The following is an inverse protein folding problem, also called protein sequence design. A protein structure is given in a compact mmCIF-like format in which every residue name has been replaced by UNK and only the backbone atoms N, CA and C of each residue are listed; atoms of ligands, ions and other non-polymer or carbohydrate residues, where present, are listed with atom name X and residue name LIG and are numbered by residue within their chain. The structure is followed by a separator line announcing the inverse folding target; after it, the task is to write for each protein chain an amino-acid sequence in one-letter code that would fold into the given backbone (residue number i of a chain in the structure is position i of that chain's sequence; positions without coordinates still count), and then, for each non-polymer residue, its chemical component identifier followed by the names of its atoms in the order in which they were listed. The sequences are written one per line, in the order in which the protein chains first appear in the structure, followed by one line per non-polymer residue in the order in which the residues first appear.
data_IF_996929817633
#
_entry.id   IF_996929817633
#
_cell.length_a   1.000
_cell.length_b   1.000
_cell.length_c   1.000
_cell.angle_alpha   90.00
_cell.angle_beta   90.00
_cell.angle_gamma   90.00
#
_symmetry.space_group_name_H-M   'P 1'
#
loop_
_entity.id
_entity.type
_entity.pdbx_description
1 polymer ?
#
# COMPACT_ATOMS: atom_id res chain seq x y z
N UNK A 1 -15.04 -5.31 -3.32
CA UNK A 1 -14.23 -4.13 -2.63
C UNK A 1 -13.78 -3.35 -3.80
N UNK A 2 -14.29 -2.14 -4.43
CA UNK A 2 -14.02 -1.67 -5.31
C UNK A 2 -12.26 -0.59 -5.57
N UNK A 3 -12.71 -0.33 -6.87
CA UNK A 3 -10.86 0.50 -7.32
C UNK A 3 -11.13 1.25 -6.61
N UNK A 4 -11.92 2.23 -6.29
CA UNK A 4 -11.82 3.59 -5.76
C UNK A 4 -11.25 3.18 -4.05
N UNK A 5 -12.11 2.54 -3.52
CA UNK A 5 -11.55 1.97 -1.80
C UNK A 5 -10.04 1.09 -2.02
N UNK A 6 -10.00 0.63 -2.67
CA UNK A 6 -8.54 0.06 -2.94
C UNK A 6 -7.36 1.47 -3.12
N UNK A 7 -7.86 2.34 -3.71
CA UNK A 7 -6.75 3.17 -3.66
C UNK A 7 -7.02 4.23 -2.53
N UNK A 8 -7.67 4.47 -1.98
CA UNK A 8 -7.77 5.33 -0.72
C UNK A 8 -6.81 4.43 0.31
N UNK A 9 -7.31 3.34 0.25
CA UNK A 9 -6.41 2.41 1.20
C UNK A 9 -4.88 1.96 1.18
N UNK A 10 -4.63 2.42 0.10
CA UNK A 10 -3.52 2.39 -0.86
C UNK A 10 -2.41 3.64 -0.55
N UNK A 11 -3.17 4.64 -0.71
CA UNK A 11 -2.83 5.99 0.10
C UNK A 11 -2.61 6.46 1.71
N UNK A 12 -3.63 5.60 1.96
CA UNK A 12 -4.17 5.45 3.71
C UNK A 12 -2.24 4.91 4.22
N UNK A 13 -2.26 3.67 3.78
CA UNK A 13 -0.91 3.05 4.00
C UNK A 13 0.49 3.69 3.73
N UNK A 14 0.40 4.53 2.36
CA UNK A 14 1.81 5.48 1.89
C UNK A 14 1.89 6.27 2.77
N UNK A 15 0.87 7.26 3.69
CA UNK A 15 1.10 8.25 4.59
C UNK A 15 1.69 7.71 6.16
N UNK A 16 1.34 6.45 6.15
CA UNK A 16 1.68 5.99 7.26
C UNK A 16 2.88 5.29 7.19
N UNK A 17 3.43 4.88 6.15
CA UNK A 17 5.06 4.15 5.43
C UNK A 17 5.75 5.94 5.78
N UNK A 18 5.17 6.59 5.27
CA UNK A 18 6.22 7.99 5.08
C UNK A 18 6.47 8.10 7.07
N UNK A 19 5.04 8.35 7.43
CA UNK A 19 5.05 8.97 9.31
C UNK A 19 6.22 7.83 10.11
N UNK A 20 6.33 6.76 9.58
CA UNK A 20 7.30 4.99 10.16
C UNK A 20 8.61 5.73 9.74
N UNK A 21 8.57 5.90 8.38
CA UNK A 21 10.09 6.30 8.15
C UNK A 21 10.55 7.54 8.66
N UNK A 22 9.37 8.59 8.88
CA UNK A 22 10.34 9.95 9.47
C UNK A 22 10.45 9.33 10.83
N UNK A 23 10.06 8.74 11.68
CA UNK A 23 9.82 8.66 13.15
C UNK A 23 11.10 7.69 13.44
N UNK A 24 11.51 6.66 12.70
CA UNK A 24 12.28 5.95 12.67
C UNK A 24 13.72 5.98 12.54
N UNK A 25 13.84 7.24 11.25
CA UNK A 25 15.29 7.46 10.79
C UNK A 25 15.35 6.49 9.46
N UNK A 26 15.18 5.04 9.64
CA UNK A 26 15.50 4.20 9.65
C UNK A 26 14.54 2.97 8.38
N UNK A 27 14.54 2.78 6.95
CA UNK A 27 14.06 2.05 6.63
C UNK A 27 13.51 0.47 6.79
N UNK A 28 15.11 -0.11 7.60
CA UNK A 28 15.00 -1.55 8.24
C UNK A 28 14.50 -1.38 9.33
N UNK A 29 13.61 -0.59 9.88
CA UNK A 29 12.89 -0.69 11.15
C UNK A 29 12.10 -1.89 10.79
N UNK A 30 11.58 -2.14 12.00
CA UNK A 30 10.79 -3.82 11.89
C UNK A 30 9.76 -2.99 11.26
N UNK A 31 8.92 -1.93 12.00
CA UNK A 31 7.26 -1.55 11.48
C UNK A 31 7.25 -1.07 9.96
N UNK A 32 8.60 -0.31 9.67
CA UNK A 32 8.56 0.46 8.18
C UNK A 32 8.64 -1.02 7.83
N UNK A 33 8.92 -2.33 7.68
CA UNK A 33 9.20 -3.31 6.72
C UNK A 33 7.59 -3.80 6.43
N UNK A 34 7.09 -4.19 7.93
CA UNK A 34 5.82 -5.05 8.21
C UNK A 34 4.69 -3.62 7.38
N UNK A 35 5.13 -2.49 7.59
CA UNK A 35 3.96 -1.26 7.07
C UNK A 35 3.92 -1.33 5.11
N UNK A 36 5.34 -1.82 4.67
CA UNK A 36 5.81 -1.72 3.34
C UNK A 36 5.13 -3.25 2.72
N UNK A 37 5.24 -4.00 3.44
CA UNK A 37 4.38 -5.22 3.11
C UNK A 37 2.96 -5.02 3.29
N UNK A 38 2.31 -4.40 3.78
CA UNK A 38 0.53 -3.85 3.56
C UNK A 38 0.68 -3.19 2.63
N UNK A 39 1.56 -2.53 1.74
CA UNK A 39 1.52 -1.67 0.65
C UNK A 39 1.17 -2.42 -0.07
N UNK A 40 2.26 -3.04 -0.41
CA UNK A 40 2.66 -3.88 -1.70
C UNK A 40 1.34 -4.69 -1.80
N UNK A 41 0.95 -5.71 -0.45
CA UNK A 41 -0.02 -6.33 -1.05
C UNK A 41 -1.70 -5.52 -1.48
N UNK A 42 -1.86 -4.64 -0.49
CA UNK A 42 -2.60 -3.28 -1.46
C UNK A 42 -2.65 -3.14 -2.88
N UNK A 43 -1.54 -2.45 -3.16
CA UNK A 43 -0.96 -2.55 -4.63
C UNK A 43 -1.40 -3.40 -5.55
N UNK A 44 -0.71 -5.02 -5.37
CA UNK A 44 -0.99 -6.38 -5.37
C UNK A 44 -2.52 -6.18 -5.78
N UNK A 45 -3.01 -6.34 -4.73
CA UNK A 45 -5.10 -6.55 -4.89
C UNK A 45 -5.53 -5.21 -5.87
N UNK A 46 -5.15 -4.24 -5.47
CA UNK A 46 -5.29 -2.96 -6.97
C UNK A 46 -4.98 -3.30 -8.21
N UNK A 47 -3.71 -3.49 -8.30
CA UNK A 47 -3.39 -4.47 -9.99
C UNK A 47 -4.35 -5.27 -10.15
N UNK A 48 -4.81 -6.68 -9.27
CA UNK A 48 -5.56 -7.38 -9.69
C UNK A 48 -6.96 -7.35 -10.21
N UNK A 49 -7.07 -6.32 -9.11
CA UNK A 49 -8.86 -5.69 -9.37
C UNK A 49 -8.61 -5.32 -10.51
N UNK A 50 -8.27 -4.87 -11.36
CA UNK A 50 -7.54 -3.94 -12.47
C UNK A 50 -7.23 -4.57 -13.55
N UNK A 51 -6.64 -4.90 -13.61
CA UNK A 51 -6.11 -6.68 -14.98
C UNK A 51 -7.42 -7.61 -14.66
N UNK A 52 -8.14 -7.76 -13.51
CA UNK A 52 -9.47 -8.73 -14.14
C UNK A 52 -10.40 -7.83 -14.62
N UNK A 53 -10.56 -6.62 -14.85
CA UNK A 53 -10.96 -5.67 -15.89
C UNK A 53 -11.03 -6.04 -17.13
N UNK A 54 -11.66 -7.01 -18.13
CA UNK A 54 -11.32 -7.19 -19.35
C UNK A 54 -11.09 -6.07 -20.26
N UNK A 55 -9.56 -5.90 -21.08
CA UNK A 55 -9.59 -5.01 -21.59
C UNK A 55 -11.31 -4.55 -22.83
N UNK A 56 -12.04 -3.79 -22.20
CA UNK A 56 -12.76 -3.44 -23.44
C UNK A 56 -12.34 -2.72 -24.30
#
# INVERSE_FOLDING_TARGET
MDCGELKLQIEAARQKLYQLKVDYGDLLHPHVIQQSMVLDDLINQYNQVKINKPIE
#
